data_IF_387445973406
#
_entry.id   IF_387445973406
#
_cell.length_a   1.000
_cell.length_b   1.000
_cell.length_c   1.000
_cell.angle_alpha   90.00
_cell.angle_beta   90.00
_cell.angle_gamma   90.00
#
_symmetry.space_group_name_H-M   'P 1'
#
loop_
_entity.id
_entity.type
_entity.pdbx_description
1 polymer ?
#
# COMPACT_ATOMS: atom_id res chain seq x y z
N UNK A 1 8.25 -10.26 11.98
CA UNK A 1 6.96 -10.72 10.93
C UNK A 1 6.60 -12.05 10.91
N UNK A 2 5.74 -12.27 11.59
CA UNK A 2 4.65 -13.59 11.75
C UNK A 2 4.65 -14.43 10.26
N UNK A 3 4.03 -16.02 10.76
CA UNK A 3 4.27 -16.36 9.45
C UNK A 3 2.81 -16.15 8.39
N UNK A 4 1.74 -15.18 9.01
CA UNK A 4 0.38 -15.08 8.43
C UNK A 4 0.53 -13.74 7.62
N UNK A 5 1.54 -12.98 8.67
CA UNK A 5 1.94 -12.20 7.49
C UNK A 5 3.05 -12.12 5.95
N UNK A 6 3.97 -13.33 6.20
CA UNK A 6 4.27 -13.87 5.02
C UNK A 6 3.26 -14.15 3.92
N UNK A 7 2.35 -14.65 4.39
CA UNK A 7 1.70 -15.88 3.28
C UNK A 7 0.74 -14.43 3.09
N UNK A 8 0.29 -13.61 3.44
CA UNK A 8 -1.07 -12.41 2.89
C UNK A 8 0.11 -11.45 2.05
N UNK A 9 1.39 -11.21 2.16
CA UNK A 9 2.19 -10.91 1.37
C UNK A 9 2.63 -10.99 -0.06
N UNK A 10 2.58 -12.56 0.21
CA UNK A 10 2.39 -13.74 -1.42
C UNK A 10 1.37 -13.60 -2.15
N UNK A 11 0.39 -13.45 -1.12
CA UNK A 11 -1.42 -13.72 -1.56
C UNK A 11 -1.30 -12.20 -2.41
N UNK A 12 -1.06 -11.26 -1.89
CA UNK A 12 -0.99 -9.71 -2.74
C UNK A 12 -0.36 -9.73 -3.60
N UNK A 13 0.93 -10.32 -3.57
CA UNK A 13 2.06 -10.01 -4.92
C UNK A 13 1.60 -10.89 -5.65
N UNK A 14 0.68 -12.14 -5.84
CA UNK A 14 0.22 -12.82 -7.03
C UNK A 14 -0.88 -12.19 -7.67
N UNK A 15 -1.77 -11.58 -7.31
CA UNK A 15 -2.95 -11.03 -7.16
C UNK A 15 -2.12 -9.56 -8.10
N UNK A 16 -1.39 -8.69 -7.44
CA UNK A 16 -0.63 -7.45 -8.35
C UNK A 16 -0.37 -8.23 -9.54
N UNK A 17 0.76 -9.41 -9.52
CA UNK A 17 1.48 -9.73 -11.06
C UNK A 17 0.25 -10.18 -11.90
N UNK A 18 -0.95 -10.75 -11.38
CA UNK A 18 -1.68 -11.19 -12.34
C UNK A 18 -2.52 -10.50 -13.11
N UNK A 19 -3.06 -8.94 -11.74
CA UNK A 19 -4.12 -8.01 -12.18
C UNK A 19 -3.67 -6.57 -12.92
N UNK A 20 -2.07 -6.14 -12.55
CA UNK A 20 -1.33 -5.33 -13.11
C UNK A 20 -1.45 -5.03 -14.58
N UNK A 21 -0.93 -6.15 -15.21
CA UNK A 21 -0.61 -6.43 -16.76
C UNK A 21 -2.22 -5.24 -17.30
N UNK A 22 -3.49 -5.98 -17.01
CA UNK A 22 -4.81 -5.52 -17.50
C UNK A 22 -4.79 -4.35 -16.85
N UNK A 23 -5.19 -3.71 -15.53
CA UNK A 23 -4.72 -2.57 -15.23
C UNK A 23 -4.50 -1.30 -15.83
N UNK A 24 -3.00 -1.61 -16.07
CA UNK A 24 -2.16 -1.09 -16.74
C UNK A 24 -2.42 -0.84 -18.23
N UNK A 25 -2.97 -1.54 -19.43
CA UNK A 25 -3.46 -1.41 -20.52
C UNK A 25 -4.95 -0.80 -20.17
N UNK A 26 -5.61 -0.62 -19.17
CA UNK A 26 -6.63 0.28 -19.55
C UNK A 26 -6.50 1.58 -19.67
N UNK A 27 -7.80 2.22 -20.78
CA UNK A 27 -7.37 3.40 -21.02
C UNK A 27 -7.99 4.25 -20.03
N UNK A 28 -8.40 3.77 -18.89
CA UNK A 28 -8.86 4.73 -17.85
C UNK A 28 -7.49 4.97 -16.54
N UNK A 29 -6.43 4.25 -17.17
CA UNK A 29 -5.14 4.72 -15.99
C UNK A 29 -5.01 5.95 -16.03
N UNK A 30 -5.04 6.45 -14.94
CA UNK A 30 -4.29 7.54 -14.46
C UNK A 30 -2.92 7.83 -15.22
N UNK A 31 -2.07 8.76 -15.35
CA UNK A 31 -0.77 8.77 -15.27
C UNK A 31 -0.03 9.88 -14.63
N UNK A 32 -0.56 10.20 -13.98
CA UNK A 32 -0.02 11.70 -12.97
C UNK A 32 -1.03 11.35 -11.52
N UNK A 33 -1.47 10.89 -11.57
CA UNK A 33 -2.43 10.51 -10.14
C UNK A 33 -1.82 8.85 -9.31
N UNK A 34 -0.92 9.33 -7.86
CA UNK A 34 -0.68 7.62 -7.43
C UNK A 34 -2.60 6.79 -7.70
N UNK A 35 -2.17 5.29 -7.96
CA UNK A 35 -2.86 4.47 -8.23
C UNK A 35 -2.63 3.06 -7.83
N UNK A 36 -3.57 2.49 -7.05
CA UNK A 36 -3.16 0.94 -6.47
C UNK A 36 -2.63 0.35 -7.82
N UNK A 37 -1.60 -0.85 -7.89
CA UNK A 37 -2.08 -1.51 -8.66
C UNK A 37 -2.63 -2.15 -9.31
N UNK A 38 -4.19 -2.44 -8.34
CA UNK A 38 -5.04 -2.86 -8.66
C UNK A 38 -5.96 -2.91 -7.18
N UNK A 39 -7.59 -3.63 -7.48
CA UNK A 39 -8.25 -3.38 -6.93
C UNK A 39 -8.73 -2.46 -5.94
N UNK A 40 -8.97 -1.98 -4.64
CA UNK A 40 -9.82 -0.82 -4.29
C UNK A 40 -8.51 0.28 -3.79
N UNK A 41 -8.19 1.50 -3.51
CA UNK A 41 -7.78 2.53 -3.12
C UNK A 41 -8.46 3.43 -2.11
N UNK A 42 -8.25 4.01 -1.04
CA UNK A 42 -8.96 5.12 -0.12
C UNK A 42 -7.93 5.40 0.39
N UNK A 43 -7.91 6.58 1.51
CA UNK A 43 -7.75 6.99 2.77
C UNK A 43 -5.78 7.46 2.23
N UNK A 44 -5.36 8.52 1.79
CA UNK A 44 -3.46 8.55 1.93
C UNK A 44 -3.71 8.95 3.18
N UNK A 45 -2.48 8.11 3.98
CA UNK A 45 -2.33 8.33 5.35
C UNK A 45 -0.67 7.85 5.34
N UNK A 46 0.23 8.04 6.78
CA UNK A 46 1.15 7.65 7.04
C UNK A 46 2.49 8.82 6.66
N UNK A 47 1.69 10.14 5.66
CA UNK A 47 2.63 10.53 5.14
C UNK A 47 3.83 11.07 5.82
N UNK A 48 4.69 10.94 5.28
CA UNK A 48 6.16 11.42 6.47
C UNK A 48 7.43 11.63 5.18
N UNK A 49 8.38 12.01 5.57
CA UNK A 49 9.94 12.11 4.75
C UNK A 49 10.54 11.14 5.99
N UNK A 50 11.49 9.99 5.09
CA UNK A 50 12.35 9.04 5.71
C UNK A 50 13.15 8.94 4.62
N UNK A 51 14.42 8.85 4.76
CA UNK A 51 15.75 8.78 4.33
C UNK A 51 16.00 8.63 2.85
N UNK A 52 15.78 10.35 2.67
CA UNK A 52 15.69 10.86 1.22
C UNK A 52 14.33 10.74 0.47
N UNK A 53 13.55 9.99 1.02
CA UNK A 53 11.95 9.52 0.53
C UNK A 53 11.06 10.45 0.89
N UNK A 54 10.23 10.94 -0.30
CA UNK A 54 8.82 10.95 0.56
C UNK A 54 8.05 9.61 0.71
N UNK A 55 7.23 9.56 1.26
CA UNK A 55 6.45 7.80 1.87
C UNK A 55 4.77 8.56 2.00
N UNK A 56 4.05 7.87 1.10
CA UNK A 56 2.76 7.67 0.57
C UNK A 56 1.79 6.32 0.76
N UNK A 57 1.62 6.15 2.51
CA UNK A 57 0.68 4.76 2.38
C UNK A 57 -0.66 5.22 2.12
N UNK A 58 -1.62 4.26 2.21
CA UNK A 58 -2.81 4.18 1.47
C UNK A 58 -3.88 2.84 2.21
N UNK A 59 -5.12 3.24 2.49
CA UNK A 59 -5.77 1.74 2.63
C UNK A 59 -5.98 1.16 1.29
N UNK A 60 -5.86 0.14 1.59
CA UNK A 60 -5.74 -1.19 0.25
C UNK A 60 -6.22 -2.07 0.37
N UNK A 61 -7.41 -2.73 -0.91
CA UNK A 61 -7.87 -3.84 -0.61
C UNK A 61 -7.89 -4.52 -2.29
N UNK A 62 -6.48 -5.31 -2.20
CA UNK A 62 -5.55 -5.92 -3.28
C UNK A 62 -6.92 -7.03 -4.09
N UNK A 63 -7.67 -7.48 -3.29
CA UNK A 63 -8.66 -8.62 -3.77
C UNK A 63 -9.84 -8.29 -3.93
N UNK A 64 -10.32 -7.03 -3.70
CA UNK A 64 -11.55 -6.57 -4.30
C UNK A 64 -11.79 -5.36 -5.11
N UNK A 65 -12.42 -5.25 -5.76
CA UNK A 65 -12.54 -3.48 -6.44
C UNK A 65 -13.91 -2.67 -5.54
N UNK A 66 -14.70 -3.34 -5.11
CA UNK A 66 -15.42 -2.47 -4.00
C UNK A 66 -14.55 -2.23 -2.90
N UNK A 67 -13.72 -2.83 -2.42
CA UNK A 67 -12.83 -3.02 -1.10
C UNK A 67 -13.52 -3.80 -0.26
N UNK A 68 -12.77 -3.63 0.92
CA UNK A 68 -13.01 -5.15 2.11
C UNK A 68 -11.78 -5.03 2.76
N UNK A 69 -10.96 -6.13 3.06
CA UNK A 69 -9.76 -6.73 3.88
C UNK A 69 -8.97 -5.41 3.62
N UNK A 70 -8.42 -4.85 4.30
CA UNK A 70 -7.74 -3.30 3.86
C UNK A 70 -6.60 -4.04 4.78
N UNK A 71 -5.12 -3.29 3.66
CA UNK A 71 -3.73 -3.55 3.97
C UNK A 71 -3.68 -1.77 3.63
N UNK A 72 -1.87 -1.71 4.36
CA UNK A 72 -1.43 -0.31 3.92
C UNK A 72 -0.41 -0.54 2.71
N UNK A 73 -1.01 -0.18 1.26
CA UNK A 73 -0.35 -0.04 0.50
C UNK A 73 0.84 1.38 0.13
N UNK A 74 1.65 1.24 -0.52
CA UNK A 74 2.81 1.65 -0.28
C UNK A 74 3.27 2.52 -1.64
N UNK A 75 3.48 3.66 -1.56
CA UNK A 75 4.19 4.60 -2.82
C UNK A 75 5.37 5.25 -1.88
N UNK A 76 6.73 5.29 -2.64
CA UNK A 76 7.37 6.06 -2.78
C UNK A 76 8.24 7.31 -3.39
N UNK A 77 8.90 8.14 -3.04
CA UNK A 77 9.12 9.26 -4.10
C UNK A 77 10.03 10.28 -3.43
N UNK A 78 11.33 10.25 -4.22
CA UNK A 78 12.59 11.38 -3.99
C UNK A 78 12.36 12.66 -4.46
N UNK A 79 11.17 12.80 -4.78
CA UNK A 79 10.70 14.09 -5.24
C UNK A 79 9.10 14.51 -5.44
N UNK A 80 8.82 13.86 -5.06
CA UNK A 80 7.07 13.58 -5.36
C UNK A 80 6.39 13.81 -6.84
N UNK A 81 7.24 13.87 -8.20
CA UNK A 81 6.83 13.27 -8.96
C UNK A 81 6.57 12.36 -9.71
N UNK A 82 7.92 11.92 -9.33
CA UNK A 82 8.47 10.57 -9.56
C UNK A 82 8.15 8.98 -8.32
N UNK A 83 7.47 8.54 -8.54
CA UNK A 83 6.88 7.63 -7.30
C UNK A 83 6.98 6.52 -7.89
N UNK A 84 7.42 5.32 -7.33
CA UNK A 84 7.84 4.02 -6.85
C UNK A 84 6.82 3.25 -6.08
N UNK A 85 5.95 2.47 -6.64
CA UNK A 85 5.42 1.42 -5.84
C UNK A 85 6.02 0.98 -5.20
N UNK A 86 5.82 0.84 -3.75
CA UNK A 86 6.62 -0.85 -2.74
C UNK A 86 5.48 -1.94 -2.29
N UNK A 87 6.18 -2.46 -1.67
CA UNK A 87 5.06 -4.14 -1.23
C UNK A 87 4.74 -3.07 -0.39
N UNK A 88 3.23 -4.12 0.37
CA UNK A 88 2.58 -3.73 0.92
C UNK A 88 3.26 -3.53 2.39
N UNK A 89 2.61 -2.56 3.34
CA UNK A 89 3.70 -2.49 4.71
C UNK A 89 3.39 -3.49 5.80
N UNK A 90 1.77 -3.15 6.17
CA UNK A 90 0.63 -3.31 6.72
C UNK A 90 0.10 -4.44 6.59
N UNK A 91 0.29 -5.61 7.12
CA UNK A 91 -1.34 -6.26 7.13
C UNK A 91 -2.02 -6.80 7.64
N UNK A 92 -3.14 -7.12 7.90
CA UNK A 92 -4.33 -7.35 8.86
C UNK A 92 -3.70 -8.80 9.02
N UNK A 93 -2.39 -9.17 10.11
CA UNK A 93 -1.97 -10.07 10.83
C UNK A 93 -2.31 -10.71 12.39
N UNK A 94 -2.98 -9.55 12.62
CA UNK A 94 -3.14 -9.25 14.37
C UNK A 94 -3.64 -9.44 14.92
N UNK A 95 -4.10 -10.11 16.13
CA UNK A 95 -6.03 -10.28 16.36
C UNK A 95 -6.86 -8.84 16.47
N UNK A 96 -6.25 -7.96 16.77
CA UNK A 96 -6.70 -6.47 16.87
C UNK A 96 -6.84 -5.90 15.52
N UNK A 97 -6.49 -6.57 14.41
CA UNK A 97 -6.44 -6.14 12.93
C UNK A 97 -7.36 -6.69 11.95
N UNK A 98 -7.92 -7.99 12.59
CA UNK A 98 -8.01 -9.34 11.23
C UNK A 98 -9.11 -8.61 10.61
N UNK A 99 -9.55 -7.83 10.92
CA UNK A 99 -11.08 -6.69 9.97
C UNK A 99 -10.29 -5.86 8.97
N UNK A 100 -9.09 -5.78 9.09
CA UNK A 100 -7.78 -4.77 7.96
C UNK A 100 -7.56 -3.90 9.17
N UNK A 101 -6.60 -3.33 8.48
CA UNK A 101 -5.42 -2.01 9.09
C UNK A 101 -5.87 -0.98 8.43
N UNK A 102 -6.38 0.05 9.78
CA UNK A 102 -6.97 1.18 9.54
C UNK A 102 -6.19 2.04 9.19
N UNK A 103 -7.01 3.32 8.90
CA UNK A 103 -5.92 4.69 8.58
C UNK A 103 -5.40 5.26 9.70
N UNK A 104 -3.94 5.41 9.61
CA UNK A 104 -3.14 6.30 10.64
C UNK A 104 -1.83 7.43 10.69
N UNK A 105 -1.00 7.22 11.11
CA UNK A 105 -0.02 8.42 10.55
C UNK A 105 0.99 8.10 11.02
N UNK A 106 2.07 8.47 10.10
CA UNK A 106 3.71 8.17 10.14
C UNK A 106 4.23 9.24 11.73
N UNK A 107 5.39 8.98 12.42
CA UNK A 107 5.98 9.85 13.28
C UNK A 107 7.27 8.96 12.98
N UNK A 108 8.25 10.20 12.33
CA UNK A 108 9.71 9.56 12.09
C UNK A 108 10.71 10.32 13.47
N UNK A 109 11.26 9.93 14.22
CA UNK A 109 12.15 10.21 15.12
C UNK A 109 13.27 8.99 15.55
N UNK A 110 14.47 9.70 15.37
CA UNK A 110 15.94 9.17 15.30
C UNK A 110 16.08 8.10 14.13
N UNK A 111 15.60 8.68 13.20
CA UNK A 111 16.13 7.88 12.03
C UNK A 111 15.35 6.78 12.27
N UNK A 112 14.26 6.24 12.63
CA UNK A 112 13.23 5.28 12.98
C UNK A 112 12.09 6.25 12.46
N UNK A 113 11.06 4.98 11.69
CA UNK A 113 9.57 5.49 11.00
C UNK A 113 8.87 4.80 11.84
N UNK A 114 7.97 4.91 12.24
CA UNK A 114 6.49 4.44 13.75
C UNK A 114 5.45 4.68 12.57
N UNK A 115 4.96 3.51 12.37
CA UNK A 115 3.80 3.31 11.76
C UNK A 115 2.28 2.84 12.76
#
# INVERSE_FOLDING_TARGET
>A
MNRLHKDLNILVNRVEAWELPRVSASPWRQKFHLMPPCGWMNDPNGLCWHRGNYHVYYQYSPFNVGGGLSFWGHWSSPDLLHWTQQPVLLCPDQPWDLHGVYSGSALVEDDTMYL
#
